data_IF_898217591335
#
_entry.id   IF_898217591335
#
_cell.length_a   1.000
_cell.length_b   1.000
_cell.length_c   1.000
_cell.angle_alpha   90.00
_cell.angle_beta   90.00
_cell.angle_gamma   90.00
#
_symmetry.space_group_name_H-M   'P 1'
#
loop_
_entity.id
_entity.type
_entity.pdbx_description
1 polymer ?
#
# COMPACT_ATOMS: atom_id res chain seq x y z
N UNK A 1 9.24 1.48 19.53
CA UNK A 1 7.57 1.11 18.12
C UNK A 1 8.06 -0.14 17.70
N UNK A 2 8.85 -0.01 16.68
CA UNK A 2 9.08 -1.37 15.88
C UNK A 2 9.46 -2.78 16.68
N UNK A 3 9.99 -2.65 17.81
CA UNK A 3 9.81 -4.15 18.27
C UNK A 3 8.77 -4.65 18.52
N UNK A 4 7.83 -3.69 19.65
CA UNK A 4 6.38 -4.17 19.48
C UNK A 4 5.48 -4.65 18.42
N UNK A 5 5.56 -4.08 17.69
CA UNK A 5 5.15 -4.48 16.23
C UNK A 5 5.48 -5.95 15.71
N UNK A 6 6.25 -6.00 15.69
CA UNK A 6 7.13 -7.35 15.00
C UNK A 6 6.82 -8.45 16.23
N UNK A 7 6.78 -8.26 17.47
CA UNK A 7 6.13 -8.92 18.30
C UNK A 7 4.91 -9.07 18.13
N UNK A 8 3.71 -8.32 17.59
CA UNK A 8 2.38 -8.78 17.87
C UNK A 8 2.31 -9.75 16.40
N UNK A 9 2.82 -9.00 15.30
CA UNK A 9 2.34 -9.12 13.89
C UNK A 9 3.34 -9.85 13.35
N UNK A 10 4.77 -9.91 13.65
CA UNK A 10 5.76 -10.40 12.87
C UNK A 10 5.78 -12.07 13.50
N UNK A 11 4.75 -12.97 14.13
CA UNK A 11 4.62 -13.79 14.34
C UNK A 11 4.20 -14.74 13.02
N UNK A 12 2.92 -14.44 11.92
CA UNK A 12 2.42 -14.54 10.97
C UNK A 12 2.48 -13.59 9.91
N UNK A 13 2.72 -14.45 8.57
CA UNK A 13 2.65 -13.41 7.52
C UNK A 13 1.41 -12.37 7.15
N UNK A 14 0.31 -13.61 7.73
CA UNK A 14 -0.90 -12.28 7.22
C UNK A 14 -1.06 -11.37 7.85
N UNK A 15 -0.48 -11.05 9.35
CA UNK A 15 -0.49 -9.78 10.53
C UNK A 15 0.43 -8.90 9.62
N UNK A 16 1.52 -9.27 9.15
CA UNK A 16 2.32 -8.60 8.06
C UNK A 16 1.64 -8.09 6.84
N UNK A 17 1.03 -8.81 5.99
CA UNK A 17 0.28 -8.60 5.03
C UNK A 17 -0.70 -7.28 5.30
N UNK A 18 -1.40 -7.33 6.55
CA UNK A 18 -2.65 -6.25 7.13
C UNK A 18 -1.95 -5.19 7.11
N UNK A 19 -0.62 -5.20 7.67
CA UNK A 19 -0.17 -4.04 8.09
C UNK A 19 0.40 -3.19 7.21
N UNK A 20 1.16 -3.88 5.96
CA UNK A 20 1.18 -3.26 4.51
C UNK A 20 0.16 -2.83 4.28
N UNK A 21 -1.09 -3.06 4.05
CA UNK A 21 -2.16 -2.51 3.95
C UNK A 21 -2.78 -1.12 4.86
N UNK A 22 -2.44 -1.06 5.65
CA UNK A 22 -2.77 -0.28 6.55
C UNK A 22 -1.77 1.04 6.42
N UNK A 23 -0.56 0.66 6.58
CA UNK A 23 0.19 1.60 6.05
C UNK A 23 0.14 2.49 4.66
N UNK A 24 -0.24 1.43 2.82
CA UNK A 24 -0.72 2.27 2.53
C UNK A 24 -1.95 3.20 2.98
N UNK A 25 -2.69 2.44 3.23
CA UNK A 25 -3.90 3.08 3.41
C UNK A 25 -3.56 5.16 4.09
N UNK A 26 -2.79 4.66 4.96
CA UNK A 26 -2.28 6.19 5.61
C UNK A 26 -1.32 6.87 5.11
N UNK A 27 -0.70 6.41 3.85
CA UNK A 27 0.11 6.68 2.93
C UNK A 27 -0.52 7.61 1.98
N UNK A 28 -1.51 7.06 1.32
CA UNK A 28 -2.30 7.72 0.26
C UNK A 28 -2.79 8.88 0.30
N UNK A 29 -3.81 9.43 1.61
CA UNK A 29 -4.05 11.18 1.44
C UNK A 29 -2.82 11.87 1.35
N UNK A 30 -1.64 11.72 2.03
CA UNK A 30 -0.45 11.84 2.14
C UNK A 30 0.75 12.31 0.46
N UNK A 31 0.03 10.86 0.35
CA UNK A 31 1.79 10.76 -1.22
C UNK A 31 1.02 10.39 -2.39
N UNK A 32 0.85 11.74 -2.82
CA UNK A 32 0.28 11.44 -4.52
C UNK A 32 0.61 10.95 -5.33
N UNK A 33 1.16 9.76 -5.14
CA UNK A 33 1.98 9.21 -6.01
C UNK A 33 2.23 7.43 -6.18
N UNK A 34 1.56 6.69 -6.36
CA UNK A 34 1.31 5.23 -6.69
C UNK A 34 2.68 4.53 -6.30
N UNK A 35 3.36 5.09 -7.50
CA UNK A 35 4.77 4.37 -7.49
C UNK A 35 5.58 4.90 -6.37
N UNK A 36 5.78 6.67 -5.96
CA UNK A 36 6.66 6.15 -4.86
C UNK A 36 5.82 5.23 -3.43
N UNK A 37 4.82 5.35 -2.97
CA UNK A 37 4.40 4.40 -2.33
C UNK A 37 5.24 3.10 -2.45
N UNK A 38 4.64 2.59 -3.31
CA UNK A 38 4.94 1.38 -3.92
C UNK A 38 6.41 0.91 -3.99
N UNK A 39 7.02 1.68 -4.30
CA UNK A 39 8.69 1.69 -4.71
C UNK A 39 10.09 1.86 -3.50
N UNK A 40 9.23 3.01 -3.20
CA UNK A 40 10.29 3.79 -2.28
C UNK A 40 9.70 3.74 -0.77
N UNK A 41 8.74 3.48 -0.41
CA UNK A 41 8.25 2.87 0.72
C UNK A 41 8.06 1.82 1.22
N UNK A 42 7.68 0.84 0.48
CA UNK A 42 6.71 -0.40 0.81
C UNK A 42 7.81 -1.01 0.86
N UNK A 43 8.52 -1.19 -0.89
CA UNK A 43 9.30 -1.99 -0.88
C UNK A 43 10.47 -2.71 -0.18
N UNK A 44 11.39 -1.59 0.47
CA UNK A 44 12.41 -1.51 1.40
C UNK A 44 11.65 -2.39 2.96
N UNK A 45 10.28 -2.32 3.36
CA UNK A 45 9.79 -2.66 4.08
C UNK A 45 9.67 -4.15 4.05
N UNK A 46 9.48 -4.76 2.63
CA UNK A 46 9.03 -6.40 1.84
C UNK A 46 10.60 -7.12 2.21
N UNK A 47 11.39 -6.38 1.71
CA UNK A 47 12.94 -6.56 1.43
C UNK A 47 13.27 -7.14 2.87
N UNK A 48 13.64 -5.83 4.03
CA UNK A 48 13.38 -6.20 5.23
C UNK A 48 12.94 -7.76 5.60
N UNK A 49 11.89 -7.70 5.51
CA UNK A 49 10.97 -8.72 6.13
C UNK A 49 11.66 -9.99 5.63
N UNK A 50 11.87 -10.28 4.26
CA UNK A 50 11.74 -11.04 3.42
C UNK A 50 13.74 -11.66 3.71
N UNK A 51 14.40 -10.91 4.26
CA UNK A 51 15.80 -10.94 4.46
C UNK A 51 15.26 -11.72 6.36
N UNK A 52 14.62 -11.28 6.98
CA UNK A 52 14.30 -11.54 8.23
C UNK A 52 13.73 -12.83 8.87
N UNK A 53 13.27 -13.54 7.73
CA UNK A 53 12.64 -14.91 7.25
C UNK A 53 14.17 -15.78 6.71
N UNK A 54 14.39 -16.60 7.99
CA UNK A 54 15.33 -17.20 7.27
C UNK A 54 15.37 -18.54 6.66
N UNK A 55 15.43 -18.69 4.97
CA UNK A 55 14.55 -19.68 4.19
C UNK A 55 15.58 -20.75 4.42
N UNK A 56 14.94 -21.96 4.53
CA UNK A 56 15.54 -22.97 4.58
C UNK A 56 15.62 -22.91 2.67
N UNK A 57 16.67 -23.63 2.02
CA UNK A 57 17.08 -23.69 0.51
C UNK A 57 16.60 -24.90 0.63
N UNK A 58 16.17 -25.84 1.76
CA UNK A 58 15.46 -27.44 1.28
C UNK A 58 14.02 -27.37 1.05
N UNK A 59 13.62 -26.31 1.61
CA UNK A 59 12.03 -26.06 1.07
C UNK A 59 11.39 -25.35 0.07
N UNK A 60 12.69 -24.82 -0.57
CA UNK A 60 12.04 -24.03 -1.69
C UNK A 60 11.16 -23.04 -1.44
N UNK A 61 11.03 -22.57 -0.34
CA UNK A 61 10.18 -21.30 0.28
C UNK A 61 11.03 -19.86 0.19
N UNK A 62 12.12 -19.63 -0.04
CA UNK A 62 12.91 -18.46 -0.09
C UNK A 62 12.35 -17.45 -0.12
N UNK A 63 11.71 -17.32 -1.64
CA UNK A 63 11.24 -16.25 -2.11
C UNK A 63 9.62 -16.10 -1.90
N UNK A 64 8.98 -17.28 -1.42
CA UNK A 64 7.57 -16.90 -1.30
C UNK A 64 6.77 -16.17 -0.70
N UNK A 65 7.22 -15.45 0.95
CA UNK A 65 7.16 -14.54 1.87
C UNK A 65 7.08 -13.00 0.93
N UNK A 66 8.33 -13.02 0.61
CA UNK A 66 8.89 -11.71 -0.67
C UNK A 66 7.61 -11.56 -1.59
N UNK A 67 7.29 -12.69 -2.65
CA UNK A 67 6.31 -12.74 -3.50
C UNK A 67 5.09 -12.18 -3.10
N UNK A 68 4.35 -12.83 -1.65
CA UNK A 68 3.38 -12.91 -1.48
C UNK A 68 2.79 -11.47 -0.67
N UNK A 69 4.12 -10.65 -0.26
CA UNK A 69 4.10 -9.64 0.30
C UNK A 69 4.18 -8.33 -0.43
N UNK A 70 4.43 -8.66 -1.98
CA UNK A 70 4.77 -7.90 -2.86
C UNK A 70 3.76 -7.93 -4.01
N UNK A 71 2.91 -8.92 -3.90
CA UNK A 71 1.27 -8.88 -3.94
C UNK A 71 0.34 -8.30 -3.55
N UNK A 72 0.76 -8.45 -1.85
CA UNK A 72 -0.57 -7.73 -1.22
C UNK A 72 0.05 -6.24 -1.33
N UNK A 73 1.30 -6.08 -1.64
CA UNK A 73 1.24 -4.29 -1.77
C UNK A 73 0.92 -3.97 -2.71
N UNK A 74 0.74 -4.58 -4.64
CA UNK A 74 0.42 -4.18 -5.13
C UNK A 74 -0.96 -3.95 -5.58
N UNK A 75 -1.85 -4.89 -4.71
CA UNK A 75 -3.35 -4.94 -4.06
C UNK A 75 -3.41 -3.88 -3.54
N UNK A 76 -2.77 -3.68 -2.70
CA UNK A 76 -3.45 -2.42 -1.57
C UNK A 76 -3.05 -1.18 -2.38
N UNK A 77 -2.04 -0.78 -3.33
CA UNK A 77 -1.42 0.45 -3.10
C UNK A 77 -3.33 0.67 -4.85
N UNK A 78 -3.58 0.21 -5.87
CA UNK A 78 -4.69 1.00 -6.08
C UNK A 78 -5.95 1.06 -5.44
N UNK A 79 -6.20 0.01 -4.17
CA UNK A 79 -7.37 -0.04 -3.51
C UNK A 79 -7.26 1.47 -2.92
N UNK A 80 -6.18 1.72 -2.29
CA UNK A 80 -5.76 2.70 -1.58
C UNK A 80 -5.98 3.77 -2.17
N UNK A 81 -5.68 3.71 -3.20
CA UNK A 81 -5.34 5.13 -4.42
C UNK A 81 -7.07 5.25 -4.81
N UNK A 82 -7.96 4.84 -5.10
CA UNK A 82 -9.53 4.59 -5.17
C UNK A 82 -10.14 5.47 -3.78
N UNK A 83 -9.69 5.14 -2.80
CA UNK A 83 -10.02 5.71 -1.30
C UNK A 83 -9.92 7.29 -1.09
N UNK A 84 -8.53 8.17 -1.49
CA UNK A 84 -8.30 9.13 -1.44
C UNK A 84 -8.16 10.51 -2.84
N UNK A 85 -9.14 11.02 -3.11
CA UNK A 85 -8.91 11.91 -4.58
C UNK A 85 -7.16 12.45 -4.75
N UNK A 86 -6.49 12.41 -3.36
CA UNK A 86 -5.29 13.09 -3.14
C UNK A 86 -3.92 11.99 -3.87
N UNK A 87 -4.70 10.67 -3.68
CA UNK A 87 -3.70 9.25 -3.87
C UNK A 87 -2.91 9.23 -5.14
N UNK A 88 -3.69 10.03 -6.32
CA UNK A 88 -2.87 10.02 -7.44
C UNK A 88 -3.29 10.76 -8.31
N UNK A 89 -2.40 11.45 -8.99
CA UNK A 89 -3.06 12.47 -9.98
C UNK A 89 -4.20 12.69 -10.94
N UNK A 90 -4.40 11.62 -11.79
CA UNK A 90 -5.81 11.22 -12.58
C UNK A 90 -6.93 11.57 -11.37
N UNK A 91 -6.98 11.57 -10.19
CA UNK A 91 -8.52 11.42 -9.54
C UNK A 91 -8.82 12.73 -8.90
N UNK A 92 -7.75 13.67 -8.79
CA UNK A 92 -8.44 15.40 -8.92
C UNK A 92 -8.95 15.65 -10.11
N UNK A 93 -8.36 15.29 -11.87
CA UNK A 93 -8.69 15.49 -12.97
C UNK A 93 -9.79 14.92 -13.20
N UNK A 94 -10.75 14.14 -12.60
CA UNK A 94 -11.86 13.06 -12.99
C UNK A 94 -12.93 14.53 -11.93
N UNK A 95 -12.52 14.60 -10.62
CA UNK A 95 -13.46 15.91 -10.25
C UNK A 95 -13.85 16.82 -11.21
N UNK A 96 -12.41 17.40 -11.79
CA UNK A 96 -12.54 18.54 -12.31
C UNK A 96 -13.55 18.96 -13.69
N UNK A 97 -12.81 17.68 -14.19
CA UNK A 97 -14.16 17.22 -15.22
C UNK A 97 -15.23 16.71 -15.29
N UNK A 98 -15.66 16.06 -13.56
CA UNK A 98 -17.44 16.37 -13.48
C UNK A 98 -17.86 17.53 -13.03
N UNK A 99 -17.35 18.30 -12.59
CA UNK A 99 -17.81 19.94 -11.77
C UNK A 99 -17.72 20.72 -13.03
N UNK A 100 -17.05 20.57 -14.09
CA UNK A 100 -17.25 21.26 -15.41
C UNK A 100 -18.25 20.80 -16.34
N UNK A 101 -18.79 19.19 -16.54
CA UNK A 101 -19.83 18.82 -16.80
C UNK A 101 -21.14 18.83 -16.60
N UNK A 102 -21.13 19.11 -15.27
CA UNK A 102 -21.86 19.46 -14.25
C UNK A 102 -22.43 21.48 -14.29
N UNK A 103 -21.69 21.94 -14.60
CA UNK A 103 -21.86 23.41 -14.36
C UNK A 103 -21.84 23.87 -12.93
N UNK A 104 -20.67 22.73 -12.18
CA UNK A 104 -20.84 22.76 -10.32
C UNK A 104 -21.97 22.65 -9.63
N UNK A 105 -22.60 21.86 -10.26
CA UNK A 105 -23.76 22.00 -9.41
C UNK A 105 -23.53 20.28 -8.86
N UNK A 106 -22.33 19.31 -9.01
CA UNK A 106 -21.77 18.24 -8.35
C UNK A 106 -20.27 18.67 -8.07
N UNK A 107 -20.21 18.64 -6.67
CA UNK A 107 -18.90 19.01 -6.26
C UNK A 107 -18.73 17.53 -5.50
N UNK A 108 -17.12 16.92 -6.15
CA UNK A 108 -17.38 15.63 -5.29
C UNK A 108 -16.06 15.79 -4.20
N UNK A 109 -16.06 15.55 -2.96
CA UNK A 109 -14.96 15.77 -2.30
C UNK A 109 -14.61 13.91 -1.64
N UNK A 110 -13.96 14.09 -0.60
CA UNK A 110 -13.04 13.20 -0.47
C UNK A 110 -13.76 12.62 1.22
N UNK A 111 -14.53 13.38 1.43
CA UNK A 111 -15.29 13.81 3.14
C UNK A 111 -14.71 15.38 3.33
#
# INVERSE_FOLDING_TARGET
>A
MAYHFISIFGKKTLGIAYFIAFCETILAPVTPSNTARAGAIINPIVQAIARSFKPTPEDGTQNKIGTYLSLVNYQANPISSAMFITATAPNPLVVDLIAQATNLEVYLTWG
#
